data_IF_495680306811
#
_entry.id   IF_495680306811
#
_cell.length_a   1.000
_cell.length_b   1.000
_cell.length_c   1.000
_cell.angle_alpha   90.00
_cell.angle_beta   90.00
_cell.angle_gamma   90.00
#
_symmetry.space_group_name_H-M   'P 1'
#
loop_
_entity.id
_entity.type
_entity.pdbx_description
1 polymer ?
#
# COMPACT_ATOMS: atom_id res chain seq x y z
N UNK A 1 8.81 -15.36 14.32
CA UNK A 1 9.39 -14.76 13.28
C UNK A 1 8.55 -13.54 13.09
N UNK A 2 9.42 -12.25 12.63
CA UNK A 2 8.91 -10.81 12.72
C UNK A 2 9.50 -10.80 11.08
N UNK A 3 8.64 -9.95 10.28
CA UNK A 3 9.23 -9.94 9.11
C UNK A 3 8.74 -8.31 8.39
N UNK A 4 9.48 -7.32 8.26
CA UNK A 4 9.26 -5.99 7.81
C UNK A 4 8.93 -5.58 6.54
N UNK A 5 7.63 -4.94 6.73
CA UNK A 5 7.19 -4.20 5.29
C UNK A 5 6.88 -3.14 5.07
N UNK A 6 6.18 -2.39 4.29
CA UNK A 6 6.15 -1.35 4.42
C UNK A 6 5.31 -1.05 2.98
N UNK A 7 4.87 -0.01 3.30
CA UNK A 7 3.54 0.34 2.29
C UNK A 7 3.11 1.83 2.01
N UNK A 8 2.40 2.69 1.37
CA UNK A 8 2.35 4.01 0.27
C UNK A 8 0.70 4.35 0.39
N UNK A 9 0.79 5.12 1.27
CA UNK A 9 -0.70 6.10 1.28
C UNK A 9 -0.64 7.18 0.48
N UNK A 10 -0.92 6.87 -0.81
CA UNK A 10 -0.89 7.97 -2.15
C UNK A 10 -2.33 8.20 -2.51
N UNK A 11 -2.41 9.95 -2.64
CA UNK A 11 -3.47 10.02 -3.14
C UNK A 11 -2.99 11.40 -4.29
N UNK A 12 -4.08 11.28 -4.95
CA UNK A 12 -3.86 12.35 -6.47
C UNK A 12 -4.71 13.54 -5.95
N UNK A 13 -4.50 14.45 -7.20
CA UNK A 13 -4.87 15.71 -7.10
C UNK A 13 -6.33 15.84 -6.25
N UNK A 14 -7.01 14.73 -6.78
CA UNK A 14 -8.35 14.51 -6.49
C UNK A 14 -8.89 13.77 -5.06
N UNK A 15 -8.37 14.28 -3.90
CA UNK A 15 -8.06 13.57 -3.25
C UNK A 15 -8.61 11.68 -2.85
N UNK A 16 -8.12 11.14 -4.31
CA UNK A 16 -8.28 9.66 -4.60
C UNK A 16 -7.44 8.78 -4.06
N UNK A 17 -7.25 7.49 -3.63
CA UNK A 17 -6.61 6.99 -2.75
C UNK A 17 -5.76 6.21 -3.98
N UNK A 18 -4.68 5.33 -3.96
CA UNK A 18 -4.00 4.74 -4.72
C UNK A 18 -4.17 3.26 -4.33
N UNK A 19 -4.59 2.37 -4.97
CA UNK A 19 -4.52 1.08 -4.55
C UNK A 19 -4.50 0.09 -5.81
N UNK A 20 -3.30 -0.96 -4.96
CA UNK A 20 -3.45 -1.97 -6.43
C UNK A 20 -4.80 -3.42 -6.20
N UNK A 21 -4.33 -4.29 -6.58
CA UNK A 21 -5.38 -5.41 -6.98
C UNK A 21 -4.21 -6.70 -6.67
N UNK A 22 -3.94 -7.32 -5.69
CA UNK A 22 -2.92 -8.10 -5.44
C UNK A 22 -2.96 -9.38 -6.72
N UNK A 23 -2.67 -9.79 -7.07
CA UNK A 23 -2.02 -10.80 -8.53
C UNK A 23 -1.58 -11.90 -7.76
N UNK A 24 -1.22 -12.23 -6.52
CA UNK A 24 -0.73 -13.15 -6.11
C UNK A 24 -1.55 -13.94 -4.38
N UNK A 25 -1.67 -15.15 -3.98
CA UNK A 25 -1.93 -15.16 -2.20
C UNK A 25 -0.72 -14.93 -1.88
N UNK A 26 -1.01 -14.47 -0.50
CA UNK A 26 -1.93 -14.11 0.33
C UNK A 26 -2.65 -13.29 -0.34
N UNK A 27 -4.07 -13.11 -0.20
CA UNK A 27 -4.85 -12.16 -0.66
C UNK A 27 -5.22 -12.16 -2.18
N UNK A 28 -4.63 -12.63 -2.85
CA UNK A 28 -5.05 -13.11 -4.46
C UNK A 28 -6.66 -12.23 -4.73
N UNK A 29 -6.49 -10.96 -5.55
CA UNK A 29 -7.77 -10.24 -5.77
C UNK A 29 -8.22 -9.43 -4.60
N UNK A 30 -7.87 -9.11 -3.87
CA UNK A 30 -8.03 -7.86 -2.40
C UNK A 30 -7.10 -6.64 -2.92
N UNK A 31 -7.84 -5.62 -2.65
CA UNK A 31 -7.33 -4.36 -3.06
C UNK A 31 -6.38 -3.97 -1.58
N UNK A 32 -5.12 -2.98 -1.94
CA UNK A 32 -4.66 -2.79 -0.80
C UNK A 32 -3.66 -2.08 -1.36
N UNK A 33 -3.10 -1.02 0.01
CA UNK A 33 -2.14 0.12 -0.69
C UNK A 33 -1.00 -0.48 -1.08
N UNK A 34 0.09 -0.05 -2.21
CA UNK A 34 1.03 -0.33 -2.75
C UNK A 34 2.18 -0.96 -1.57
N UNK A 35 2.75 -2.00 -1.67
CA UNK A 35 4.08 -2.41 -0.24
C UNK A 35 4.21 -4.25 -0.89
N UNK A 36 4.87 -4.18 0.16
CA UNK A 36 5.87 -5.40 0.60
C UNK A 36 6.64 -5.17 1.38
N UNK A 37 7.18 -6.44 1.55
CA UNK A 37 8.28 -6.65 2.13
C UNK A 37 9.51 -5.81 1.97
N UNK A 38 10.25 -5.50 2.89
CA UNK A 38 12.02 -4.90 2.69
C UNK A 38 12.57 -5.97 2.26
N UNK A 39 13.88 -5.74 1.61
CA UNK A 39 15.09 -5.68 1.57
C UNK A 39 15.87 -6.15 2.11
N UNK A 40 17.32 -7.17 2.87
CA UNK A 40 18.08 -6.86 3.13
C UNK A 40 18.67 -5.79 3.28
N UNK A 41 19.12 -5.32 4.61
CA UNK A 41 19.86 -3.61 4.64
C UNK A 41 19.19 -2.76 3.80
N UNK A 42 17.72 -2.42 3.37
CA UNK A 42 16.80 -1.60 2.64
C UNK A 42 16.29 -0.67 4.13
N UNK A 43 16.70 0.77 3.63
CA UNK A 43 15.75 1.42 4.65
C UNK A 43 13.88 1.60 4.06
N UNK A 44 13.27 1.88 5.24
CA UNK A 44 11.48 2.28 4.72
C UNK A 44 11.85 3.24 3.99
N UNK A 45 11.93 4.16 2.96
CA UNK A 45 12.09 4.94 2.34
C UNK A 45 12.73 4.49 0.87
N UNK A 46 13.48 3.75 1.35
CA UNK A 46 14.12 3.09 -0.31
C UNK A 46 13.22 1.58 -0.76
N UNK A 47 12.43 1.02 0.44
CA UNK A 47 11.81 0.09 0.21
C UNK A 47 10.07 0.18 -0.21
N UNK A 48 9.94 1.56 0.27
CA UNK A 48 8.78 2.07 -0.15
C UNK A 48 8.48 2.77 -1.98
N UNK A 49 9.74 3.23 -1.68
CA UNK A 49 10.21 3.67 -3.48
C UNK A 49 10.21 2.48 -4.13
N UNK A 50 10.70 1.59 -3.76
CA UNK A 50 10.82 0.26 -4.91
C UNK A 50 9.71 -0.39 -4.89
N UNK A 51 8.97 -0.42 -3.82
CA UNK A 51 7.87 -1.23 -4.25
C UNK A 51 6.73 -0.50 -5.10
N UNK A 52 6.45 1.00 -4.56
CA UNK A 52 5.56 1.67 -5.48
C UNK A 52 6.01 1.45 -6.95
N UNK A 53 7.43 1.84 -7.41
CA UNK A 53 7.93 1.89 -8.67
C UNK A 53 7.46 0.29 -9.57
N UNK A 54 7.63 -0.98 -8.83
CA UNK A 54 7.71 -2.24 -9.28
C UNK A 54 6.13 -2.38 -9.62
N UNK A 55 5.05 -2.00 -8.72
CA UNK A 55 3.98 -1.97 -8.37
C UNK A 55 2.75 -1.33 -9.17
N UNK A 56 3.42 -0.08 -9.39
CA UNK A 56 2.55 0.86 -10.26
C UNK A 56 3.20 1.85 -11.16
N UNK A 57 4.24 1.47 -11.27
CA UNK A 57 4.92 2.85 -12.20
C UNK A 57 5.43 4.11 -11.87
N UNK A 58 4.94 4.51 -10.70
CA UNK A 58 5.13 5.63 -9.94
C UNK A 58 6.10 5.73 -9.27
N UNK A 59 7.03 6.95 -9.49
CA UNK A 59 8.16 7.81 -8.79
C UNK A 59 7.63 8.34 -7.90
N UNK A 60 7.60 8.10 -5.99
CA UNK A 60 7.21 8.71 -5.13
C UNK A 60 8.44 9.35 -4.12
N UNK A 61 8.03 10.49 -3.41
CA UNK A 61 8.48 11.23 -2.35
C UNK A 61 7.59 10.50 -1.09
N UNK A 62 8.54 10.00 -0.30
CA UNK A 62 8.16 9.78 1.20
C UNK A 62 7.83 10.35 1.94
N UNK A 63 6.80 10.76 2.65
CA UNK A 63 6.44 11.73 3.55
C UNK A 63 6.60 11.39 5.17
N UNK A 64 5.45 11.22 6.06
CA UNK A 64 5.75 10.78 7.16
C UNK A 64 4.79 9.52 7.21
N UNK A 65 5.39 9.09 8.80
CA UNK A 65 4.97 7.42 8.85
C UNK A 65 3.25 7.69 9.09
N UNK A 66 2.23 6.80 8.17
CA UNK A 66 1.21 7.52 8.63
C UNK A 66 0.45 6.57 10.37
N UNK A 67 0.99 5.01 10.33
CA UNK A 67 1.04 4.17 11.03
C UNK A 67 1.50 2.56 10.96
N UNK A 68 1.31 2.23 11.97
CA UNK A 68 2.52 0.63 12.04
C UNK A 68 0.95 -0.54 12.66
N UNK A 69 1.21 -1.60 12.11
CA UNK A 69 0.32 -2.76 12.33
C UNK A 69 0.93 -4.10 12.01
N UNK A 70 0.71 -4.89 13.00
CA UNK A 70 0.69 -6.27 12.76
C UNK A 70 0.26 -6.96 12.69
N UNK A 71 0.31 -7.83 11.22
CA UNK A 71 -0.51 -9.21 10.98
C UNK A 71 0.02 -10.06 10.89
N UNK A 72 -0.63 -11.71 11.23
CA UNK A 72 -0.33 -12.71 11.34
C UNK A 72 -0.07 -12.90 9.27
N UNK A 73 0.84 -13.81 9.44
CA UNK A 73 1.18 -14.38 7.89
C UNK A 73 0.96 -16.19 8.19
N UNK A 74 1.53 -16.84 7.32
CA UNK A 74 1.48 -17.81 6.99
C UNK A 74 2.85 -18.63 8.00
N UNK A 75 2.40 -19.51 9.02
CA UNK A 75 3.78 -20.62 9.06
C UNK A 75 4.80 -19.80 10.04
N UNK A 76 3.09 -18.87 11.37
CA UNK A 76 3.69 -18.66 12.50
C UNK A 76 4.33 -17.25 12.41
N UNK A 77 4.34 -16.47 10.93
CA UNK A 77 5.17 -14.79 10.29
C UNK A 77 4.17 -13.59 10.80
N UNK A 78 4.91 -12.80 11.43
CA UNK A 78 4.20 -11.37 11.81
C UNK A 78 4.85 -10.81 11.31
N UNK A 79 3.86 -9.93 10.01
CA UNK A 79 4.15 -9.10 9.37
C UNK A 79 4.07 -7.86 9.98
N UNK A 80 4.96 -7.18 10.15
CA UNK A 80 5.59 -6.12 10.90
C UNK A 80 4.99 -4.39 9.78
N UNK A 81 3.81 -3.99 9.33
CA UNK A 81 4.14 -3.29 8.31
C UNK A 81 3.66 -1.79 9.32
N UNK A 82 4.68 -0.75 7.89
CA UNK A 82 4.63 0.65 8.68
C UNK A 82 4.37 1.08 6.96
N UNK A 83 3.05 1.98 7.24
CA UNK A 83 2.81 2.83 6.17
C UNK A 83 3.20 3.96 6.17
N UNK A 84 3.76 4.71 4.93
CA UNK A 84 4.20 6.03 4.95
C UNK A 84 3.37 7.00 4.18
N UNK A 85 2.67 8.27 4.24
CA UNK A 85 2.28 9.14 3.23
C UNK A 85 3.36 9.46 2.41
N UNK A 86 2.86 9.32 0.93
CA UNK A 86 3.39 9.42 -0.35
C UNK A 86 2.95 10.51 -1.35
N UNK A 87 4.26 11.32 -2.20
CA UNK A 87 3.39 11.61 -2.98
C UNK A 87 4.07 11.83 -4.11
N UNK A 88 3.47 11.36 -5.65
CA UNK A 88 4.10 11.27 -6.61
C UNK A 88 4.69 12.49 -7.48
N UNK A 89 5.90 11.58 -7.62
CA UNK A 89 7.04 12.91 -8.51
C UNK A 89 7.27 12.41 -9.59
N UNK A 90 7.00 11.22 -9.96
CA UNK A 90 6.80 10.92 -11.89
C UNK A 90 6.12 9.57 -12.44
N UNK A 91 5.99 9.51 -12.83
CA UNK A 91 5.78 8.30 -13.59
C UNK A 91 4.32 8.30 -14.27
N UNK A 92 3.51 7.04 -14.42
CA UNK A 92 2.12 6.93 -15.25
C UNK A 92 1.57 5.64 -14.86
N UNK A 93 0.81 5.46 -13.88
CA UNK A 93 -0.02 4.67 -13.49
C UNK A 93 0.13 3.73 -14.03
N UNK A 94 0.27 2.34 -13.64
CA UNK A 94 -0.06 1.37 -14.30
C UNK A 94 0.67 -0.22 -13.49
N UNK A 95 0.03 -1.20 -13.84
CA UNK A 95 -0.04 -2.36 -12.89
C UNK A 95 1.37 -2.85 -13.47
N UNK A 96 1.73 -3.45 -12.62
CA UNK A 96 3.51 -4.03 -12.41
C UNK A 96 3.82 -5.12 -11.98
N UNK A 97 4.87 -5.84 -12.11
CA UNK A 97 5.09 -7.32 -11.25
C UNK A 97 4.29 -7.78 -10.64
N UNK A 98 3.77 -7.74 -9.67
CA UNK A 98 2.23 -8.82 -8.83
C UNK A 98 1.26 -8.26 -8.42
N UNK A 99 1.20 -7.01 -9.40
CA UNK A 99 0.01 -6.14 -9.24
C UNK A 99 -0.98 -6.94 -10.55
N UNK A 100 -2.10 -7.29 -10.37
CA UNK A 100 -3.39 -7.51 -11.27
C UNK A 100 -4.21 -6.11 -12.16
N UNK A 101 -3.92 -5.50 -11.14
CA UNK A 101 -4.82 -3.69 -10.99
C UNK A 101 -3.82 -2.48 -10.62
N UNK A 102 -4.16 -1.69 -10.96
CA UNK A 102 -4.22 -0.47 -10.21
C UNK A 102 -5.61 1.00 -10.17
N UNK A 103 -5.53 0.98 -9.53
CA UNK A 103 -6.44 1.95 -9.20
C UNK A 103 -6.78 3.35 -8.69
N UNK A 104 -7.18 4.58 -9.02
CA UNK A 104 -7.51 5.84 -8.02
C UNK A 104 -8.95 5.43 -7.38
N UNK A 105 -8.50 5.36 -6.27
CA UNK A 105 -10.58 5.24 -5.43
C UNK A 105 -10.74 6.24 -4.47
N UNK A 106 -12.29 6.32 -5.04
CA UNK A 106 -12.62 7.39 -3.84
C UNK A 106 -13.26 6.66 -2.54
N UNK A 107 -13.76 7.72 -1.67
CA UNK A 107 -14.34 6.86 -0.50
C UNK A 107 -15.19 6.04 -0.48
N UNK A 108 -16.54 5.73 -1.95
CA UNK A 108 -17.46 5.40 -1.81
C UNK A 108 -17.06 3.86 -2.87
N UNK A 109 -15.48 3.84 -3.49
CA UNK A 109 -14.95 2.52 -3.79
C UNK A 109 -14.62 1.88 -2.90
N UNK A 110 -13.55 2.67 -1.79
CA UNK A 110 -13.43 1.83 -0.45
C UNK A 110 -14.59 1.02 -0.05
N UNK A 111 -15.92 1.23 -0.30
CA UNK A 111 -17.15 0.51 0.33
C UNK A 111 -17.52 -1.07 -0.31
N UNK A 112 -17.37 -0.52 -1.54
CA UNK A 112 -17.33 -1.51 -2.62
C UNK A 112 -16.27 -2.44 -3.16
N UNK A 113 -15.22 -2.19 -3.24
CA UNK A 113 -13.97 -3.28 -3.42
C UNK A 113 -13.44 -3.91 -2.46
N UNK A 114 -13.53 -5.30 -2.91
CA UNK A 114 -12.72 -6.73 -1.29
C UNK A 114 -11.55 -5.88 -1.03
N UNK A 115 -11.12 -4.98 0.36
CA UNK A 115 -10.26 -4.62 0.57
C UNK A 115 -8.94 -6.14 1.23
N UNK A 116 -7.80 -5.78 1.01
CA UNK A 116 -7.11 -6.50 2.07
C UNK A 116 -7.92 -6.50 3.79
N UNK A 117 -7.76 -7.49 4.41
CA UNK A 117 -7.78 -7.45 5.95
C UNK A 117 -7.61 -6.36 6.87
N UNK A 118 -8.39 -5.43 7.61
CA UNK A 118 -7.77 -4.84 8.60
C UNK A 118 -7.64 -3.78 7.62
N UNK A 119 -7.62 -3.34 6.40
CA UNK A 119 -6.95 -2.41 5.63
C UNK A 119 -8.03 -0.91 5.74
N UNK A 120 -9.22 -1.18 5.50
CA UNK A 120 -10.13 0.18 6.40
C UNK A 120 -10.25 0.75 7.91
N UNK A 121 -9.54 -0.48 8.46
CA UNK A 121 -9.99 -0.17 9.97
C UNK A 121 -8.69 1.05 10.04
N UNK A 122 -7.51 0.50 9.64
CA UNK A 122 -6.19 0.45 9.89
C UNK A 122 -6.18 2.62 9.21
N UNK A 123 -6.83 2.88 8.04
CA UNK A 123 -6.96 3.99 7.71
C UNK A 123 -7.88 4.81 8.02
N UNK A 124 -8.65 4.40 8.71
CA UNK A 124 -9.82 5.45 9.57
C UNK A 124 -9.17 5.25 10.68
N UNK A 125 -8.61 4.90 11.55
CA UNK A 125 -7.58 4.77 12.93
C UNK A 125 -6.58 6.07 12.43
N UNK A 126 -5.89 5.79 11.27
CA UNK A 126 -4.80 6.72 11.85
C UNK A 126 -5.17 8.09 10.54
N UNK A 127 -6.23 8.33 10.44
CA UNK A 127 -6.97 9.50 9.74
C UNK A 127 -6.65 9.56 8.19
N UNK A 128 -6.27 8.78 7.77
CA UNK A 128 -6.53 8.72 6.04
C UNK A 128 -7.27 8.40 5.26
N UNK A 129 -8.09 8.38 5.74
CA UNK A 129 -9.15 8.31 4.29
C UNK A 129 -9.19 9.13 3.44
N UNK A 130 -10.03 8.79 1.98
CA UNK A 130 -10.55 9.74 0.91
C UNK A 130 -11.73 10.62 1.37
N UNK A 131 -11.61 11.69 0.94
CA UNK A 131 -13.02 12.69 1.91
C UNK A 131 -14.13 11.94 1.60
N UNK A 132 -15.25 12.28 1.91
CA UNK A 132 -16.55 12.01 1.59
C UNK A 132 -17.07 12.68 -0.14
#
# INVERSE_FOLDING_TARGET
MRVNCVGAIIFDASDRLLLIKRGHPPGMGLWSVPGGRLEPGETDEAGVCREVLEETGLEVEVGRLAGTVDRPGPGGVTYVIRDYLATVSGGVPAAGDDAADVRWCDRADLVRLPLSEGLLESLTAWGVLPPN
#
